data_IF_012103250352
#
_entry.id   IF_012103250352
#
_cell.length_a   1.000
_cell.length_b   1.000
_cell.length_c   1.000
_cell.angle_alpha   90.00
_cell.angle_beta   90.00
_cell.angle_gamma   90.00
#
_symmetry.space_group_name_H-M   'P 1'
#
loop_
_entity.id
_entity.type
_entity.pdbx_description
1 polymer ?
#
# COMPACT_ATOMS: atom_id res chain seq x y z
N UNK A 1 -30.18 -16.58 30.04
CA UNK A 1 -29.35 -15.78 29.45
C UNK A 1 -28.99 -16.25 28.22
N UNK A 2 -29.54 -15.43 27.29
CA UNK A 2 -29.63 -16.10 25.69
C UNK A 2 -28.04 -14.98 25.17
N UNK A 3 -26.93 -16.43 24.98
CA UNK A 3 -25.91 -15.42 24.69
C UNK A 3 -26.08 -15.61 22.99
N UNK A 4 -25.86 -14.34 22.58
CA UNK A 4 -26.00 -13.81 21.17
C UNK A 4 -24.46 -14.03 20.60
N UNK A 5 -24.36 -15.01 19.96
CA UNK A 5 -23.00 -15.61 19.52
C UNK A 5 -22.97 -14.59 18.47
N UNK A 6 -22.34 -13.42 18.34
CA UNK A 6 -21.98 -12.63 16.85
C UNK A 6 -20.86 -13.25 16.12
N UNK A 7 -21.83 -13.52 15.00
CA UNK A 7 -21.13 -14.32 13.92
C UNK A 7 -19.99 -13.31 13.23
N UNK A 8 -18.42 -13.51 12.97
CA UNK A 8 -17.49 -12.97 12.82
C UNK A 8 -17.93 -13.07 11.15
N UNK A 9 -17.91 -11.91 10.86
CA UNK A 9 -18.25 -11.93 9.08
C UNK A 9 -17.06 -12.35 8.39
N UNK A 10 -16.36 -13.13 8.82
CA UNK A 10 -15.11 -13.20 7.94
C UNK A 10 -15.46 -14.69 6.53
N UNK A 11 -16.46 -14.29 6.36
CA UNK A 11 -17.17 -14.95 4.79
C UNK A 11 -18.08 -16.22 5.10
N UNK A 12 -18.71 -15.63 6.81
CA UNK A 12 -19.87 -16.41 7.16
C UNK A 12 -21.27 -15.68 6.08
N UNK A 13 -21.43 -16.01 4.81
CA UNK A 13 -22.68 -15.93 4.48
C UNK A 13 -23.36 -17.61 5.01
N UNK A 14 -23.72 -17.81 6.48
CA UNK A 14 -24.95 -18.47 6.70
C UNK A 14 -25.95 -18.79 5.97
N UNK A 15 -26.05 -19.03 5.10
CA UNK A 15 -27.59 -19.34 4.38
C UNK A 15 -28.19 -20.52 4.95
N UNK A 16 -29.40 -20.21 5.65
CA UNK A 16 -30.55 -20.89 6.04
C UNK A 16 -31.06 -21.61 4.70
N UNK A 17 -31.04 -23.21 4.57
CA UNK A 17 -31.97 -23.30 3.34
C UNK A 17 -32.17 -24.61 4.36
N UNK A 18 -33.62 -24.96 4.30
CA UNK A 18 -34.36 -25.29 4.81
C UNK A 18 -34.49 -26.92 4.30
N UNK A 19 -34.44 -27.84 4.97
CA UNK A 19 -34.31 -29.25 5.13
C UNK A 19 -35.53 -30.03 3.92
N UNK A 20 -35.03 -30.69 2.31
CA UNK A 20 -35.24 -31.68 2.28
C UNK A 20 -34.33 -32.85 2.28
N UNK A 21 -35.35 -33.78 3.14
CA UNK A 21 -34.28 -35.07 3.04
C UNK A 21 -34.79 -35.96 1.78
N UNK A 22 -33.43 -36.42 1.07
CA UNK A 22 -33.71 -37.45 -0.04
C UNK A 22 -32.58 -38.33 0.61
N UNK A 23 -33.58 -39.27 1.00
CA UNK A 23 -32.24 -40.91 1.25
C UNK A 23 -32.22 -41.94 -0.39
N UNK A 24 -30.69 -41.79 -0.41
CA UNK A 24 -30.18 -42.60 -1.55
C UNK A 24 -29.59 -43.39 -0.57
N UNK A 25 -29.87 -45.03 -1.72
CA UNK A 25 -29.08 -46.13 -0.68
C UNK A 25 -27.90 -46.36 -1.16
N UNK A 26 -27.34 -47.14 -0.21
CA UNK A 26 -25.48 -47.77 -0.20
C UNK A 26 -26.17 -48.79 -2.29
N UNK A 27 -24.83 -48.80 -2.97
CA UNK A 27 -25.01 -49.88 -4.05
C UNK A 27 -23.03 -50.21 -3.93
N UNK A 28 -23.06 -51.38 -2.77
CA UNK A 28 -21.85 -51.39 -3.31
C UNK A 28 -21.28 -52.47 -4.60
N UNK A 29 -20.12 -51.70 -5.62
CA UNK A 29 -19.70 -52.70 -6.72
C UNK A 29 -18.28 -52.08 -6.87
N UNK A 30 -17.31 -52.57 -6.60
CA UNK A 30 -15.62 -52.89 -6.22
C UNK A 30 -15.77 -52.50 -8.04
N UNK A 31 -14.67 -51.79 -8.34
CA UNK A 31 -14.31 -51.30 -9.81
C UNK A 31 -12.93 -51.18 -10.07
N UNK A 32 -11.92 -51.46 -10.22
CA UNK A 32 -10.38 -51.30 -9.85
C UNK A 32 -10.28 -49.86 -10.38
N UNK A 33 -9.41 -48.94 -10.19
CA UNK A 33 -8.63 -47.96 -10.48
C UNK A 33 -7.87 -48.02 -11.95
N UNK A 34 -8.00 -47.35 -12.87
CA UNK A 34 -7.63 -47.11 -13.80
C UNK A 34 -7.19 -45.37 -13.68
N UNK A 35 -5.81 -45.14 -13.68
CA UNK A 35 -5.46 -43.47 -13.05
C UNK A 35 -5.23 -43.41 -14.52
N UNK A 36 -7.01 -42.86 -15.04
CA UNK A 36 -6.50 -41.49 -15.79
C UNK A 36 -6.25 -39.99 -15.36
N UNK A 37 -4.63 -39.98 -16.50
CA UNK A 37 -4.17 -38.88 -16.22
C UNK A 37 -4.94 -38.24 -17.19
N UNK A 38 -5.84 -37.15 -16.17
CA UNK A 38 -6.50 -36.07 -16.87
C UNK A 38 -5.83 -35.02 -17.14
N UNK A 39 -5.20 -34.74 -17.75
CA UNK A 39 -4.05 -33.49 -18.55
C UNK A 39 -4.70 -32.44 -18.37
N UNK A 40 -5.40 -32.02 -17.95
CA UNK A 40 -5.97 -30.50 -17.37
C UNK A 40 -5.00 -29.72 -17.31
N UNK A 41 -4.01 -29.21 -18.65
CA UNK A 41 -3.51 -27.99 -18.46
C UNK A 41 -4.32 -26.59 -18.61
N UNK A 42 -4.62 -26.47 -17.81
CA UNK A 42 -4.93 -25.15 -17.89
C UNK A 42 -4.05 -24.23 -17.98
N UNK A 43 -3.62 -23.54 -19.43
CA UNK A 43 -1.99 -22.85 -19.46
C UNK A 43 -2.30 -21.64 -18.63
N UNK A 44 -0.89 -21.96 -17.80
CA UNK A 44 -0.92 -20.79 -16.68
C UNK A 44 -0.18 -19.82 -17.51
N UNK A 45 -0.24 -18.17 -17.16
CA UNK A 45 0.08 -17.64 -17.58
C UNK A 45 1.52 -17.13 -16.78
N UNK A 46 2.53 -16.97 -17.89
CA UNK A 46 3.77 -16.24 -17.20
C UNK A 46 3.70 -15.22 -16.15
N UNK A 47 4.32 -15.10 -15.04
CA UNK A 47 4.43 -14.36 -14.12
C UNK A 47 4.83 -13.36 -14.39
N UNK A 48 5.89 -12.66 -15.33
CA UNK A 48 6.29 -11.52 -16.05
C UNK A 48 4.89 -10.93 -16.52
N UNK A 49 4.22 -12.35 -17.43
CA UNK A 49 3.02 -11.17 -18.17
C UNK A 49 2.31 -11.10 -17.16
N UNK A 50 2.14 -11.94 -16.41
CA UNK A 50 0.81 -11.50 -15.56
C UNK A 50 0.96 -10.01 -14.33
N UNK A 51 2.29 -9.31 -14.33
CA UNK A 51 2.64 -8.62 -13.56
C UNK A 51 2.02 -7.28 -14.11
N UNK A 52 2.33 -7.80 -15.90
CA UNK A 52 2.06 -6.03 -16.68
C UNK A 52 1.01 -6.34 -16.99
N UNK A 53 -0.22 -6.97 -16.76
CA UNK A 53 -1.34 -6.90 -17.04
C UNK A 53 -2.48 -6.33 -16.20
N UNK A 54 -3.99 -5.88 -17.00
CA UNK A 54 -4.27 -4.93 -16.10
C UNK A 54 -5.18 -6.08 -15.55
N UNK A 55 -5.95 -5.53 -14.24
CA UNK A 55 -7.34 -6.80 -14.03
C UNK A 55 -8.20 -7.45 -15.00
N UNK A 56 -8.48 -6.52 -16.64
CA UNK A 56 -9.97 -6.58 -16.85
C UNK A 56 -8.71 -7.94 -17.77
N UNK A 57 -7.74 -7.99 -18.10
CA UNK A 57 -6.92 -8.89 -19.46
C UNK A 57 -6.34 -10.12 -18.48
N UNK A 58 -6.55 -9.87 -17.37
CA UNK A 58 -5.64 -11.05 -16.61
C UNK A 58 -6.94 -12.25 -16.52
N UNK A 59 -8.33 -11.26 -16.02
CA UNK A 59 -9.56 -11.83 -16.12
C UNK A 59 -9.91 -12.52 -17.17
N UNK A 60 -10.09 -12.17 -18.56
CA UNK A 60 -10.04 -12.41 -19.48
C UNK A 60 -9.59 -13.88 -20.04
N UNK A 61 -8.53 -13.92 -19.74
CA UNK A 61 -7.65 -15.27 -19.18
C UNK A 61 -8.13 -16.28 -18.56
N UNK A 62 -8.83 -16.02 -17.19
CA UNK A 62 -9.55 -17.21 -16.61
C UNK A 62 -10.64 -17.77 -17.32
N UNK A 63 -10.22 -19.06 -17.73
CA UNK A 63 -10.80 -19.88 -18.13
C UNK A 63 -12.02 -20.44 -17.04
N UNK A 64 -13.22 -20.05 -17.34
CA UNK A 64 -14.17 -20.74 -16.39
C UNK A 64 -14.30 -22.18 -16.44
N UNK A 65 -13.75 -22.64 -15.35
CA UNK A 65 -13.93 -24.14 -14.68
C UNK A 65 -12.57 -24.41 -14.34
N UNK A 66 -11.57 -23.47 -14.19
CA UNK A 66 -10.02 -24.26 -13.59
C UNK A 66 -10.32 -24.63 -12.05
N UNK A 67 -10.97 -23.86 -11.50
CA UNK A 67 -10.65 -23.65 -9.52
C UNK A 67 -12.60 -23.05 -9.44
N UNK A 68 -13.03 -24.71 -8.93
CA UNK A 68 -14.31 -23.76 -8.07
C UNK A 68 -14.06 -23.17 -7.01
N UNK A 69 -13.56 -22.03 -7.14
CA UNK A 69 -12.83 -21.49 -5.63
C UNK A 69 -14.76 -20.36 -5.32
N UNK A 70 -14.88 -21.17 -4.07
CA UNK A 70 -16.25 -20.64 -3.68
C UNK A 70 -16.47 -19.08 -3.09
N UNK A 71 -16.70 -18.42 -3.55
CA UNK A 71 -17.38 -16.60 -3.60
C UNK A 71 -18.51 -16.53 -3.19
N UNK A 72 -18.92 -16.38 -2.16
CA UNK A 72 -20.29 -16.28 -1.66
C UNK A 72 -20.28 -14.09 -1.07
N UNK A 73 -21.30 -13.65 -2.25
CA UNK A 73 -21.42 -12.41 -1.87
C UNK A 73 -22.06 -12.35 -0.47
N UNK A 74 -21.33 -11.07 0.33
CA UNK A 74 -21.99 -10.84 1.61
C UNK A 74 -22.45 -9.35 1.07
N UNK A 75 -23.74 -8.68 1.95
CA UNK A 75 -24.46 -7.76 1.29
C UNK A 75 -23.89 -6.78 3.23
N UNK A 76 -22.77 -6.19 2.71
CA UNK A 76 -23.23 -5.50 3.70
C UNK A 76 -24.01 -4.28 3.87
N UNK A 77 -24.49 -3.73 5.28
CA UNK A 77 -25.17 -2.58 5.71
C UNK A 77 -24.78 -1.74 5.86
N UNK A 78 -24.55 -0.44 5.24
CA UNK A 78 -24.55 1.13 5.64
C UNK A 78 -24.69 1.67 6.63
N UNK A 79 -25.33 0.97 7.61
CA UNK A 79 -25.70 1.79 8.88
C UNK A 79 -24.77 3.12 9.90
N UNK A 80 -23.00 2.03 9.97
CA UNK A 80 -22.27 2.60 11.05
C UNK A 80 -21.55 3.72 10.70
N UNK A 81 -21.33 3.96 9.59
CA UNK A 81 -20.82 5.56 9.46
C UNK A 81 -20.87 6.52 9.79
N UNK A 82 -21.98 7.36 10.73
CA UNK A 82 -21.83 8.22 10.91
C UNK A 82 -21.26 8.94 12.51
N UNK A 83 -21.17 8.45 13.37
CA UNK A 83 -20.63 8.33 14.42
C UNK A 83 -19.29 8.38 15.22
N UNK A 84 -18.54 8.43 14.14
CA UNK A 84 -17.10 8.42 14.23
C UNK A 84 -16.11 9.83 13.60
N UNK A 85 -17.17 10.55 12.58
CA UNK A 85 -16.74 11.73 12.03
C UNK A 85 -15.71 13.01 12.75
N UNK A 86 -15.72 12.77 14.32
CA UNK A 86 -15.32 14.00 14.78
C UNK A 86 -13.64 13.55 15.91
N UNK A 87 -13.53 12.26 16.02
CA UNK A 87 -12.36 12.02 16.54
C UNK A 87 -10.88 12.50 15.79
N UNK A 88 -10.10 13.06 16.19
CA UNK A 88 -9.01 13.79 15.22
C UNK A 88 -7.50 12.83 16.11
N UNK A 89 -7.05 11.73 15.19
CA UNK A 89 -6.48 10.95 15.60
C UNK A 89 -4.70 11.80 14.77
N UNK A 90 -3.78 11.35 15.94
CA UNK A 90 -2.81 12.14 15.28
C UNK A 90 -2.17 10.78 14.19
N UNK A 91 -1.20 11.41 13.28
CA UNK A 91 -0.98 10.37 11.83
C UNK A 91 -0.31 9.25 12.48
N UNK A 92 -0.92 8.11 11.90
CA UNK A 92 -0.76 6.64 12.63
C UNK A 92 0.65 6.37 12.07
N UNK A 93 1.40 6.87 11.68
CA UNK A 93 2.71 5.83 10.78
C UNK A 93 3.38 7.37 11.86
N UNK A 94 3.44 8.21 11.94
CA UNK A 94 4.48 9.14 12.65
C UNK A 94 4.58 9.14 13.97
N UNK A 95 3.01 7.94 14.75
CA UNK A 95 2.80 7.49 15.90
C UNK A 95 3.79 6.55 16.06
N UNK A 96 3.85 5.63 15.23
CA UNK A 96 4.27 4.44 15.14
C UNK A 96 6.01 4.79 14.99
N UNK A 97 6.64 5.92 14.40
CA UNK A 97 8.04 6.37 14.54
C UNK A 97 8.61 7.00 15.91
N UNK A 98 7.43 7.78 16.40
CA UNK A 98 7.50 8.38 17.41
C UNK A 98 7.57 7.45 18.55
N UNK A 99 7.06 6.30 18.44
CA UNK A 99 7.14 5.43 19.85
C UNK A 99 8.03 4.20 19.26
N UNK A 100 8.83 4.18 18.12
CA UNK A 100 9.65 3.34 18.16
C UNK A 100 9.04 1.87 17.64
N UNK A 101 7.84 1.77 17.42
CA UNK A 101 6.88 0.41 16.98
C UNK A 101 7.41 -0.72 16.61
N UNK A 102 8.12 -1.04 16.90
CA UNK A 102 8.76 -2.58 16.05
C UNK A 102 8.10 -3.53 15.06
N UNK A 103 7.90 -4.31 14.03
CA UNK A 103 6.89 -5.27 13.98
C UNK A 103 7.70 -6.39 14.39
N UNK A 104 6.15 -6.97 15.12
CA UNK A 104 5.73 -8.57 15.62
C UNK A 104 7.08 -9.76 15.19
N UNK A 105 7.04 -10.84 15.53
CA UNK A 105 7.66 -12.13 15.08
C UNK A 105 6.57 -12.45 14.51
N UNK A 106 6.90 -13.16 13.37
CA UNK A 106 5.78 -13.81 12.22
C UNK A 106 6.36 -15.79 13.03
N UNK A 107 4.86 -15.66 13.40
CA UNK A 107 4.71 -17.36 13.90
C UNK A 107 4.02 -18.24 12.59
N UNK A 108 4.51 -19.12 12.31
CA UNK A 108 4.09 -20.31 11.92
C UNK A 108 3.26 -21.34 12.15
N UNK A 109 1.69 -21.37 11.88
CA UNK A 109 0.85 -21.73 12.31
C UNK A 109 1.01 -23.45 11.22
N UNK A 110 1.24 -24.49 12.61
CA UNK A 110 1.21 -25.77 12.15
C UNK A 110 0.56 -26.68 11.20
N UNK A 111 -0.95 -25.89 11.40
CA UNK A 111 -1.88 -26.47 10.74
C UNK A 111 -2.28 -26.16 8.85
N UNK A 112 -0.99 -25.29 8.85
CA UNK A 112 -0.90 -24.33 7.67
C UNK A 112 -0.48 -25.69 6.31
N UNK A 113 0.08 -26.85 6.72
CA UNK A 113 0.35 -27.76 5.85
C UNK A 113 -0.63 -28.71 5.71
N UNK A 114 -1.93 -28.40 6.02
CA UNK A 114 -2.73 -29.54 5.96
C UNK A 114 -3.70 -28.54 4.91
N UNK A 115 -3.57 -26.81 4.34
CA UNK A 115 -4.66 -26.64 3.67
C UNK A 115 -4.36 -27.29 2.29
N UNK A 116 -5.41 -27.06 1.12
CA UNK A 116 -5.52 -27.45 0.28
C UNK A 116 -4.37 -26.31 -0.82
N UNK A 117 -3.66 -26.82 -1.81
CA UNK A 117 -2.17 -26.27 -2.24
C UNK A 117 -2.74 -26.48 -4.07
N UNK A 118 -3.23 -25.15 -4.34
CA UNK A 118 -3.58 -24.83 -5.96
C UNK A 118 -2.75 -24.15 -5.96
N UNK A 119 -1.66 -24.23 -7.09
CA UNK A 119 -0.72 -23.14 -7.79
C UNK A 119 -1.10 -21.77 -8.55
N UNK A 120 -0.49 -21.10 -8.17
CA UNK A 120 -0.62 -19.54 -8.71
C UNK A 120 -1.05 -19.45 -10.12
N UNK A 121 -2.22 -18.85 -10.86
CA UNK A 121 -2.06 -18.82 -12.13
C UNK A 121 -0.89 -18.04 -13.46
N UNK A 122 -0.11 -17.82 -12.33
CA UNK A 122 1.38 -16.50 -13.05
C UNK A 122 2.47 -17.55 -12.20
N UNK A 123 2.12 -18.55 -11.41
CA UNK A 123 3.62 -19.44 -11.23
C UNK A 123 3.58 -19.14 -9.79
N UNK A 124 3.60 -17.67 -9.26
CA UNK A 124 3.27 -17.55 -7.95
C UNK A 124 2.84 -15.96 -7.63
N UNK A 125 2.85 -15.56 -6.24
CA UNK A 125 1.79 -14.40 -6.41
C UNK A 125 2.65 -12.99 -7.34
N UNK A 126 1.67 -11.86 -8.02
CA UNK A 126 2.25 -10.97 -8.45
C UNK A 126 1.86 -9.72 -7.61
N UNK A 127 1.61 -9.95 -6.19
CA UNK A 127 0.70 -8.60 -5.11
C UNK A 127 0.17 -9.43 -3.98
N UNK A 128 0.16 -8.48 -3.38
CA UNK A 128 -0.63 -8.56 -1.71
C UNK A 128 -2.15 -8.00 -1.71
N UNK A 129 -3.21 -8.88 -1.75
CA UNK A 129 -4.53 -8.19 -1.12
C UNK A 129 -4.22 -7.98 0.48
N UNK A 130 -4.81 -6.58 0.39
CA UNK A 130 -4.89 -5.88 2.05
C UNK A 130 -6.37 -6.21 2.47
N UNK A 131 -6.86 -7.02 3.90
CA UNK A 131 -8.07 -7.36 4.00
C UNK A 131 -8.02 -6.64 5.83
N UNK A 132 -8.95 -6.66 6.42
CA UNK A 132 -9.47 -6.68 7.76
C UNK A 132 -10.68 -7.64 8.07
N UNK A 133 -10.19 -8.00 9.40
CA UNK A 133 -11.42 -9.08 9.63
C UNK A 133 -12.95 -8.76 9.90
N UNK A 134 -13.15 -7.45 9.85
CA UNK A 134 -14.85 -7.37 10.16
C UNK A 134 -15.68 -7.42 12.01
N UNK A 135 -14.30 -7.93 12.71
CA UNK A 135 -14.89 -8.56 13.50
C UNK A 135 -14.70 -7.92 15.26
N UNK A 136 -14.56 -6.83 15.57
CA UNK A 136 -13.96 -6.18 16.66
C UNK A 136 -13.83 -6.55 17.79
N UNK A 137 -14.54 -8.00 18.00
CA UNK A 137 -14.19 -8.31 19.36
C UNK A 137 -13.83 -9.94 19.61
N UNK A 138 -13.01 -10.28 18.26
CA UNK A 138 -11.78 -11.07 18.60
C UNK A 138 -10.77 -10.87 18.27
N UNK A 139 -9.97 -11.92 18.95
CA UNK A 139 -8.16 -11.88 18.62
C UNK A 139 -7.93 -12.77 17.76
N UNK A 140 -6.70 -12.66 17.61
CA UNK A 140 -5.89 -13.32 16.37
C UNK A 140 -5.94 -14.55 16.55
N UNK A 141 -5.79 -15.11 17.66
CA UNK A 141 -6.19 -16.57 17.51
C UNK A 141 -7.22 -16.96 17.58
N UNK A 142 -8.21 -16.37 17.80
CA UNK A 142 -9.99 -16.98 17.46
C UNK A 142 -10.34 -16.78 15.60
N UNK A 143 -9.71 -15.89 15.22
CA UNK A 143 -9.65 -15.51 14.21
C UNK A 143 -9.21 -16.62 13.29
N UNK A 144 -8.23 -16.96 13.60
CA UNK A 144 -7.06 -17.91 12.87
C UNK A 144 -7.33 -19.51 13.08
N UNK A 145 -8.50 -19.69 14.22
CA UNK A 145 -9.12 -21.46 14.65
C UNK A 145 -10.30 -20.66 14.20
N UNK A 146 -10.96 -19.44 13.51
CA UNK A 146 -12.21 -19.69 13.26
C UNK A 146 -11.99 -20.18 11.67
N UNK A 147 -10.93 -19.39 10.82
CA UNK A 147 -10.36 -20.08 9.76
C UNK A 147 -10.21 -21.04 9.36
N UNK A 148 -9.31 -21.97 10.14
CA UNK A 148 -9.50 -23.49 10.18
C UNK A 148 -10.18 -24.32 10.00
N UNK A 149 -10.99 -23.88 10.94
CA UNK A 149 -12.69 -24.56 11.07
C UNK A 149 -13.51 -24.39 9.99
N UNK A 150 -12.94 -23.37 8.78
CA UNK A 150 -14.11 -23.01 7.78
C UNK A 150 -13.28 -22.87 6.55
N UNK A 151 -12.05 -23.31 6.64
CA UNK A 151 -11.13 -23.31 5.14
C UNK A 151 -12.11 -23.58 3.92
N UNK A 152 -12.61 -24.35 4.26
CA UNK A 152 -13.31 -24.53 2.79
C UNK A 152 -14.14 -23.38 1.97
N UNK A 153 -14.55 -22.61 3.31
CA UNK A 153 -15.61 -21.45 2.38
C UNK A 153 -14.42 -20.90 2.27
N UNK A 154 -13.22 -20.06 2.87
CA UNK A 154 -12.37 -19.15 2.65
C UNK A 154 -11.51 -19.48 3.53
N UNK A 155 -10.18 -19.01 3.17
CA UNK A 155 -8.94 -18.74 3.87
C UNK A 155 -7.72 -18.22 3.31
N UNK A 156 -7.11 -17.29 4.20
CA UNK A 156 -5.89 -16.17 3.81
C UNK A 156 -4.45 -16.53 4.21
N UNK A 157 -3.64 -16.13 3.56
CA UNK A 157 -1.77 -17.15 3.92
C UNK A 157 -1.66 -16.10 5.48
N UNK A 158 -2.02 -15.00 6.16
CA UNK A 158 -1.52 -14.46 6.99
C UNK A 158 -2.42 -13.42 7.61
N UNK A 159 -2.26 -13.72 9.21
CA UNK A 159 -3.31 -12.54 10.01
C UNK A 159 -1.77 -11.63 10.98
N UNK A 160 -2.84 -10.40 10.55
CA UNK A 160 -1.25 -9.68 11.57
C UNK A 160 -2.24 -8.82 12.99
N UNK A 161 -1.66 -8.83 14.19
CA UNK A 161 -2.27 -8.52 15.04
C UNK A 161 -1.54 -7.50 15.73
N UNK A 162 -2.10 -7.13 16.79
CA UNK A 162 -1.24 -5.98 17.33
C UNK A 162 -0.17 -6.45 18.17
N UNK A 163 -0.30 -8.05 18.83
CA UNK A 163 0.98 -8.37 19.19
C UNK A 163 1.61 -9.70 18.40
N UNK A 164 1.55 -10.06 17.38
CA UNK A 164 2.28 -10.76 16.84
C UNK A 164 1.65 -11.02 15.20
N UNK A 165 2.48 -11.69 14.36
CA UNK A 165 2.07 -11.99 12.59
C UNK A 165 1.51 -14.02 12.91
N UNK A 166 0.89 -14.40 12.43
CA UNK A 166 0.71 -15.45 11.99
C UNK A 166 0.54 -16.10 10.58
N UNK A 167 1.34 -16.65 10.19
CA UNK A 167 1.03 -17.01 8.77
C UNK A 167 0.64 -18.35 9.13
N UNK A 168 -0.56 -18.32 8.36
CA UNK A 168 -1.80 -19.52 8.00
C UNK A 168 -2.08 -20.35 6.90
N UNK A 169 -1.19 -19.96 6.22
CA UNK A 169 -1.25 -20.74 4.92
C UNK A 169 0.34 -20.82 3.65
N UNK A 170 0.76 -21.48 3.38
CA UNK A 170 2.35 -21.72 2.46
C UNK A 170 2.00 -20.57 1.49
N UNK A 171 3.17 -19.63 1.42
CA UNK A 171 3.34 -18.71 0.41
C UNK A 171 3.27 -19.43 -0.98
N UNK A 172 3.66 -19.98 -1.30
CA UNK A 172 3.53 -21.08 -2.76
C UNK A 172 2.43 -20.94 -3.49
N UNK A 173 1.20 -21.85 -2.77
CA UNK A 173 0.09 -21.66 -2.90
C UNK A 173 -1.11 -20.73 -3.29
N UNK A 174 -1.74 -20.52 -4.20
CA UNK A 174 -3.18 -19.95 -3.45
C UNK A 174 -3.99 -19.89 -2.11
N UNK A 175 -4.44 -18.90 -1.94
CA UNK A 175 -5.67 -18.71 -1.25
C UNK A 175 -6.90 -18.62 -1.78
N UNK A 176 -8.02 -18.65 -1.17
CA UNK A 176 -9.71 -18.02 -1.42
C UNK A 176 -10.28 -17.27 -0.20
N UNK A 177 -9.62 -16.06 -0.45
CA UNK A 177 -10.30 -14.76 0.61
C UNK A 177 -10.42 -13.64 0.28
N UNK A 178 -10.18 -13.30 -1.44
CA UNK A 178 -10.15 -12.24 -2.08
C UNK A 178 -11.10 -12.31 -3.32
N UNK A 179 -12.09 -13.13 -3.26
CA UNK A 179 -12.66 -13.48 -4.85
C UNK A 179 -12.39 -14.14 -5.77
N UNK A 180 -12.60 -15.03 -6.47
CA UNK A 180 -12.33 -16.14 -7.80
C UNK A 180 -11.82 -15.04 -8.61
N UNK A 181 -11.78 -14.04 -8.79
CA UNK A 181 -11.11 -13.58 -10.10
C UNK A 181 -9.63 -13.09 -9.38
N UNK A 182 -8.87 -12.30 -8.42
CA UNK A 182 -8.27 -11.96 -7.69
C UNK A 182 -7.34 -13.34 -6.96
N UNK A 183 -8.00 -14.31 -6.22
CA UNK A 183 -7.57 -15.20 -5.47
C UNK A 183 -6.11 -16.46 -6.42
N UNK A 184 -6.20 -16.29 -7.62
CA UNK A 184 -5.27 -16.87 -8.56
C UNK A 184 -4.01 -16.25 -8.53
N UNK A 185 -4.04 -14.93 -8.41
CA UNK A 185 -2.72 -14.10 -8.52
C UNK A 185 -2.51 -13.48 -7.46
N UNK A 186 -2.95 -13.82 -5.75
CA UNK A 186 -2.34 -12.65 -4.76
C UNK A 186 -2.40 -13.50 -3.46
N UNK A 187 -1.37 -13.00 -2.82
CA UNK A 187 -0.78 -13.25 -1.70
C UNK A 187 -1.72 -12.22 -0.58
N UNK A 188 -2.50 -13.28 0.56
CA UNK A 188 -3.69 -12.55 1.12
C UNK A 188 -3.19 -11.96 2.56
N UNK A 189 -3.63 -10.86 3.49
CA UNK A 189 -2.72 -10.69 4.78
C UNK A 189 -4.31 -10.02 5.68
N UNK A 190 -4.94 -10.50 6.45
CA UNK A 190 -5.76 -10.23 7.51
C UNK A 190 -5.18 -9.00 8.55
N UNK A 191 -6.06 -7.99 8.62
CA UNK A 191 -5.98 -7.23 9.87
C UNK A 191 -6.97 -7.24 10.77
N UNK A 192 -6.13 -7.92 12.01
CA UNK A 192 -7.24 -7.84 13.41
C UNK A 192 -7.58 -6.48 13.86
N UNK A 193 -8.90 -6.96 13.58
CA UNK A 193 -9.36 -5.21 14.58
C UNK A 193 -8.89 -5.40 15.69
N UNK A 194 -8.43 -3.83 16.21
CA UNK A 194 -7.87 -3.47 17.72
C UNK A 194 -9.52 -1.95 17.93
N UNK A 195 -9.43 -2.13 19.24
CA UNK A 195 -9.70 -1.26 20.38
C UNK A 195 -9.31 0.00 20.44
N UNK A 196 -8.43 -0.03 20.21
CA UNK A 196 -7.73 1.22 21.06
C UNK A 196 -6.56 1.67 19.66
N UNK A 197 -6.20 2.85 19.83
CA UNK A 197 -5.10 3.53 18.78
C UNK A 197 -3.98 2.81 18.72
N UNK A 198 -3.08 2.53 19.79
CA UNK A 198 -2.10 1.85 19.79
C UNK A 198 -2.12 0.50 19.21
N UNK A 199 -3.07 -0.49 19.50
CA UNK A 199 -3.39 -1.42 18.93
C UNK A 199 -3.28 -1.64 17.83
N UNK A 200 -4.25 -0.61 17.04
CA UNK A 200 -4.40 -0.02 15.67
C UNK A 200 -3.30 0.10 15.04
N UNK A 201 -1.75 0.93 15.34
CA UNK A 201 -0.80 1.27 14.57
C UNK A 201 -0.01 0.29 14.72
N UNK A 202 -0.36 -0.98 16.10
CA UNK A 202 0.62 -2.01 15.72
C UNK A 202 -0.06 -3.12 15.27
N UNK A 203 -1.42 -3.51 14.62
CA UNK A 203 -1.45 -4.28 14.17
C UNK A 203 -1.17 -3.61 12.47
N UNK A 204 -1.38 -2.54 12.11
CA UNK A 204 -1.03 -2.41 10.59
C UNK A 204 0.37 -1.82 10.28
N UNK A 205 0.90 -1.34 11.49
CA UNK A 205 2.64 -1.61 11.40
C UNK A 205 2.97 -3.25 10.99
N UNK A 206 2.44 -4.07 11.77
CA UNK A 206 3.06 -5.81 11.48
C UNK A 206 2.42 -5.93 9.54
N UNK A 207 1.33 -6.07 9.79
CA UNK A 207 0.42 -5.91 8.03
C UNK A 207 1.37 -5.19 7.24
N UNK A 208 1.93 -4.06 7.33
CA UNK A 208 2.68 -3.25 6.30
C UNK A 208 4.09 -4.15 6.48
N UNK A 209 4.79 -4.63 7.49
CA UNK A 209 5.42 -4.91 7.25
C UNK A 209 5.74 -6.70 7.15
N UNK A 210 4.69 -7.23 7.44
CA UNK A 210 4.39 -8.53 6.53
C UNK A 210 4.44 -8.44 4.77
N UNK A 211 3.58 -7.16 4.18
CA UNK A 211 3.76 -6.91 3.20
C UNK A 211 4.81 -6.74 1.97
N UNK A 212 5.59 -5.52 2.84
CA UNK A 212 6.76 -5.63 2.21
C UNK A 212 7.65 -6.90 2.54
N UNK A 213 7.62 -7.76 3.23
CA UNK A 213 8.33 -8.91 3.30
C UNK A 213 7.67 -9.72 2.10
N UNK A 214 6.60 -9.76 2.25
CA UNK A 214 6.53 -10.74 1.15
C UNK A 214 6.39 -10.38 -0.87
N UNK A 215 6.31 -8.82 -0.85
CA UNK A 215 7.09 -8.22 -1.65
C UNK A 215 8.42 -8.78 -2.10
N UNK A 216 9.04 -7.82 -1.08
CA UNK A 216 10.69 -8.53 -1.34
C UNK A 216 11.09 -9.83 -1.70
N UNK A 217 10.29 -10.94 -1.12
CA UNK A 217 10.81 -12.46 -1.18
C UNK A 217 10.81 -12.90 -2.37
N UNK A 218 9.25 -12.29 -2.75
CA UNK A 218 9.19 -12.44 -4.22
C UNK A 218 9.36 -11.72 -5.75
N UNK A 219 10.52 -10.57 -5.29
CA UNK A 219 11.20 -10.05 -6.30
C UNK A 219 10.11 -8.86 -6.96
N UNK A 220 9.13 -8.72 -6.10
CA UNK A 220 8.66 -7.31 -6.03
C UNK A 220 8.20 -6.24 -5.57
N UNK A 221 8.47 -5.20 -6.79
CA UNK A 221 8.53 -3.86 -5.96
C UNK A 221 6.96 -3.25 -5.12
N UNK A 222 6.77 -2.18 -4.11
CA UNK A 222 6.04 -2.31 -4.13
C UNK A 222 5.32 -1.14 -4.71
N UNK A 223 4.05 -1.27 -5.02
CA UNK A 223 3.12 0.17 -5.84
C UNK A 223 1.68 -0.58 -5.46
N UNK A 224 0.68 1.02 -5.73
CA UNK A 224 -0.58 0.59 -4.79
C UNK A 224 -1.33 0.43 -5.83
N UNK A 225 -2.46 -0.70 -6.25
CA UNK A 225 -3.22 -0.83 -7.22
C UNK A 225 -4.38 -0.43 -7.42
N UNK A 226 -5.01 0.86 -6.02
CA UNK A 226 -5.70 1.55 -5.28
C UNK A 226 -6.31 2.48 -6.32
N UNK A 227 -4.80 3.23 -6.51
CA UNK A 227 -4.57 4.27 -7.37
C UNK A 227 -4.51 4.22 -8.78
N UNK A 228 -4.74 2.95 -8.91
CA UNK A 228 -3.94 2.52 -10.66
C UNK A 228 -4.76 1.70 -11.35
N UNK A 229 -6.36 1.41 -11.46
CA UNK A 229 -6.85 0.74 -11.89
C UNK A 229 -7.13 -0.66 -11.65
N UNK A 230 -6.69 -1.14 -10.92
CA UNK A 230 -6.42 -2.43 -10.17
C UNK A 230 -5.06 -3.07 -10.22
N UNK A 231 -4.45 -2.21 -10.91
CA UNK A 231 -3.03 -2.74 -11.15
C UNK A 231 -1.68 -1.77 -10.55
N UNK A 232 -1.55 -3.36 -9.86
CA UNK A 232 -0.49 -2.70 -8.91
C UNK A 232 0.02 -4.21 -8.08
N UNK A 233 1.30 -3.67 -6.81
CA UNK A 233 1.30 -4.86 -6.20
C UNK A 233 0.97 -4.88 -4.91
N UNK A 234 0.28 -3.72 -4.63
CA UNK A 234 -0.87 -3.44 -3.09
C UNK A 234 -2.10 -3.26 -3.29
N UNK A 235 -2.91 -3.98 -2.89
CA UNK A 235 -4.05 -3.98 -3.60
C UNK A 235 -5.03 -4.19 -2.34
N UNK A 236 -6.00 -2.92 -2.16
CA UNK A 236 -7.66 -3.20 -1.15
C UNK A 236 -8.17 -4.32 -1.81
N UNK A 237 -9.07 -5.01 -0.56
CA UNK A 237 -9.89 -5.61 -0.72
C UNK A 237 -11.38 -4.69 -1.75
N UNK A 238 -11.36 -3.69 -1.53
CA UNK A 238 -12.44 -2.70 -1.86
C UNK A 238 -11.64 -2.48 -3.43
N UNK A 239 -10.65 -1.96 -3.54
CA UNK A 239 -10.57 -2.10 -4.72
C UNK A 239 -10.20 -3.40 -5.99
N UNK A 240 -10.20 -4.96 -5.11
CA UNK A 240 -10.00 -5.73 -6.03
C UNK A 240 -11.87 -5.46 -6.37
N UNK A 241 -12.77 -5.43 -5.57
CA UNK A 241 -13.94 -5.43 -5.59
C UNK A 241 -14.37 -4.23 -7.06
N UNK A 242 -13.68 -3.35 -6.38
CA UNK A 242 -13.98 -2.19 -8.25
C UNK A 242 -13.18 -2.54 -9.21
N UNK A 243 -12.22 -3.32 -9.61
CA UNK A 243 -11.47 -3.84 -10.85
C UNK A 243 -11.70 -4.75 -10.69
N UNK A 244 -11.36 -6.05 -10.00
CA UNK A 244 -11.17 -7.49 -10.38
C UNK A 244 -12.36 -7.97 -10.51
N UNK A 245 -13.42 -7.73 -9.70
CA UNK A 245 -14.28 -8.05 -9.40
C UNK A 245 -14.50 -9.83 -9.06
N UNK A 246 -15.59 -10.46 -8.62
CA UNK A 246 -15.40 -11.75 -7.88
C UNK A 246 -15.87 -11.68 -6.56
N UNK A 247 -16.24 -10.39 -6.33
CA UNK A 247 -16.69 -10.39 -4.95
C UNK A 247 -17.22 -8.48 -4.62
N UNK A 248 -17.61 -8.34 -3.56
CA UNK A 248 -17.91 -6.83 -2.87
C UNK A 248 -17.66 -6.41 -2.09
N UNK A 249 -16.43 -6.49 -1.06
CA UNK A 249 -16.22 -6.76 -0.18
C UNK A 249 -15.16 -5.49 -0.19
N UNK A 250 -15.17 -4.09 1.03
CA UNK A 250 -15.35 -3.36 1.43
C UNK A 250 -13.71 -2.52 1.84
N UNK A 251 -13.60 -3.40 2.22
CA UNK A 251 -12.42 -3.34 3.11
C UNK A 251 -10.98 -3.08 2.75
N UNK A 252 -10.03 -2.39 3.59
CA UNK A 252 -10.05 -2.35 4.78
C UNK A 252 -10.40 -0.61 4.95
N UNK A 253 -10.97 -0.05 3.91
CA UNK A 253 -11.21 1.13 3.63
C UNK A 253 -12.08 1.90 5.11
N UNK A 254 -13.38 1.28 5.18
CA UNK A 254 -14.14 1.51 6.42
C UNK A 254 -13.57 1.59 8.06
N UNK A 255 -12.68 0.60 8.18
CA UNK A 255 -11.78 0.30 9.39
C UNK A 255 -10.40 1.39 9.53
N UNK A 256 -9.93 1.45 8.01
CA UNK A 256 -8.89 2.59 8.33
C UNK A 256 -9.43 3.84 8.54
N UNK A 257 -10.61 4.48 8.15
CA UNK A 257 -11.25 5.60 8.16
C UNK A 257 -11.76 5.79 9.73
N UNK A 258 -11.94 4.57 10.15
CA UNK A 258 -12.51 5.33 11.91
C UNK A 258 -11.61 5.20 12.75
N UNK A 259 -10.03 5.39 12.17
CA UNK A 259 -8.89 5.55 12.83
C UNK A 259 -8.16 6.47 12.01
N UNK A 260 -9.11 7.51 11.33
CA UNK A 260 -8.27 8.75 10.31
C UNK A 260 -6.88 8.25 9.67
N UNK A 261 -7.03 6.97 8.97
CA UNK A 261 -5.80 6.19 8.35
C UNK A 261 -6.55 6.01 7.38
N UNK A 262 -5.87 5.51 6.11
CA UNK A 262 -6.17 5.54 4.61
C UNK A 262 -4.98 4.58 3.88
N UNK A 263 -5.22 3.86 2.59
CA UNK A 263 -4.73 2.87 2.17
C UNK A 263 -2.99 3.66 1.32
N UNK A 264 -2.93 4.60 1.46
CA UNK A 264 -1.94 5.87 0.76
C UNK A 264 -0.93 5.55 2.24
N UNK A 265 -1.93 6.10 3.12
CA UNK A 265 -0.75 5.80 4.74
C UNK A 265 -0.17 4.57 4.82
N UNK A 266 -1.41 3.68 3.99
CA UNK A 266 -0.43 2.41 4.54
C UNK A 266 0.52 2.16 3.36
N UNK A 267 0.48 2.28 2.25
CA UNK A 267 1.25 2.42 1.21
C UNK A 267 2.65 2.75 1.36
N UNK A 268 3.08 4.02 2.05
CA UNK A 268 3.58 4.61 2.61
C UNK A 268 4.54 3.85 3.53
N UNK A 269 3.83 3.63 4.68
CA UNK A 269 4.39 2.37 5.66
C UNK A 269 4.83 0.86 5.22
N UNK A 270 5.01 0.77 3.75
CA UNK A 270 5.09 -0.78 2.96
C UNK A 270 6.29 -0.29 3.07
N UNK A 271 6.51 1.06 2.18
CA UNK A 271 7.13 1.19 1.14
C UNK A 271 8.67 1.24 2.87
N UNK A 272 8.19 2.18 3.68
CA UNK A 272 9.25 2.05 4.62
C UNK A 272 10.04 0.78 5.12
N UNK A 273 9.11 -0.27 5.43
CA UNK A 273 9.63 -1.25 5.77
C UNK A 273 10.87 -2.34 4.55
N UNK A 274 9.62 -2.10 3.46
CA UNK A 274 10.53 -2.58 2.24
C UNK A 274 12.11 -2.12 2.09
N UNK A 275 12.20 -0.98 2.37
CA UNK A 275 13.50 -0.01 2.61
C UNK A 275 14.63 -0.85 3.49
N UNK A 276 14.25 -0.70 4.30
CA UNK A 276 14.31 -1.57 6.43
C UNK A 276 14.91 -2.85 6.10
N UNK A 277 14.20 -3.46 5.64
CA UNK A 277 14.53 -4.57 4.59
C UNK A 277 15.41 -4.91 3.69
N UNK A 278 15.94 -3.82 3.12
CA UNK A 278 17.48 -4.17 2.04
C UNK A 278 16.26 -4.25 0.91
N UNK A 279 15.60 -3.38 0.43
CA UNK A 279 14.80 -3.71 -0.41
C UNK A 279 14.96 -2.44 -1.38
N UNK A 280 15.83 -2.27 -2.71
CA UNK A 280 16.12 -0.84 -3.20
C UNK A 280 15.20 0.46 -2.90
N UNK A 281 15.61 0.99 -2.41
CA UNK A 281 14.56 2.67 -2.80
C UNK A 281 14.26 2.67 -3.92
N UNK A 282 13.14 2.36 -4.21
CA UNK A 282 12.61 3.67 -5.56
C UNK A 282 12.99 4.91 -5.40
N UNK A 283 14.51 4.51 -5.48
CA UNK A 283 15.01 5.99 -5.59
C UNK A 283 14.54 7.21 -6.53
N UNK A 284 14.47 8.41 -5.41
CA UNK A 284 14.46 9.34 -6.42
C UNK A 284 14.48 9.37 -7.59
N UNK A 285 13.78 9.43 -8.44
CA UNK A 285 14.05 10.04 -9.88
C UNK A 285 14.31 11.31 -10.09
N UNK A 286 15.84 11.40 -10.58
CA UNK A 286 16.41 12.74 -10.10
C UNK A 286 16.71 12.86 -11.88
N UNK A 287 16.21 12.17 -13.01
CA UNK A 287 16.92 11.91 -14.27
C UNK A 287 16.17 12.84 -14.84
N UNK A 288 15.93 13.67 -15.93
CA UNK A 288 14.68 14.09 -17.46
C UNK A 288 14.36 13.46 -17.78
N UNK A 289 14.96 12.12 -17.83
CA UNK A 289 14.43 10.79 -18.35
C UNK A 289 14.41 9.46 -17.18
N UNK A 290 13.39 8.86 -17.52
CA UNK A 290 13.49 7.37 -16.86
C UNK A 290 13.44 6.26 -17.58
N UNK A 291 14.10 5.22 -17.52
CA UNK A 291 13.48 3.85 -18.56
C UNK A 291 12.99 2.78 -17.21
N UNK A 292 11.72 2.70 -17.77
CA UNK A 292 10.47 1.87 -16.96
C UNK A 292 11.59 0.76 -16.99
N UNK A 293 10.94 -0.15 -15.70
CA UNK A 293 11.52 -1.25 -15.19
C UNK A 293 10.73 -2.10 -14.76
N UNK A 294 10.67 -3.72 -14.54
CA UNK A 294 9.53 -4.49 -14.69
C UNK A 294 8.51 -3.91 -12.90
N UNK A 295 7.31 -3.62 -12.65
CA UNK A 295 6.72 -3.43 -11.86
C UNK A 295 6.32 -2.05 -11.24
N UNK A 296 7.28 -1.29 -12.35
CA UNK A 296 6.45 0.48 -12.41
C UNK A 296 5.45 0.49 -12.64
N UNK A 297 4.95 1.59 -12.02
CA UNK A 297 3.30 2.14 -12.47
C UNK A 297 3.51 3.92 -13.03
N UNK A 298 2.73 4.41 -13.64
CA UNK A 298 2.85 5.99 -13.68
C UNK A 298 2.65 6.21 -12.38
N UNK A 299 1.69 5.76 -11.53
CA UNK A 299 1.53 6.16 -10.23
C UNK A 299 3.24 6.30 -9.35
N UNK A 300 3.55 4.86 -9.44
CA UNK A 300 4.86 5.09 -8.99
C UNK A 300 6.58 5.78 -9.45
N UNK A 301 6.37 5.96 -10.79
CA UNK A 301 7.42 7.01 -11.35
C UNK A 301 6.83 8.43 -10.98
N UNK A 302 5.14 8.40 -11.09
CA UNK A 302 5.16 9.95 -10.10
C UNK A 302 5.32 10.43 -8.97
N UNK A 303 5.54 9.69 -8.12
CA UNK A 303 5.66 9.61 -6.90
C UNK A 303 7.18 9.74 -6.90
N UNK A 304 8.08 9.18 -7.47
CA UNK A 304 9.36 9.21 -6.97
C UNK A 304 10.12 10.55 -7.77
N UNK A 305 9.21 10.67 -8.50
CA UNK A 305 10.14 11.37 -9.62
C UNK A 305 9.81 12.91 -8.93
N UNK A 306 8.26 13.07 -8.76
CA UNK A 306 7.74 14.38 -8.25
C UNK A 306 6.65 14.97 -9.56
N UNK A 307 7.18 14.09 -10.65
CA UNK A 307 5.90 14.69 -11.81
C UNK A 307 4.58 13.99 -11.91
N UNK A 308 3.62 14.60 -12.14
CA UNK A 308 2.43 14.54 -12.07
C UNK A 308 1.83 13.73 -12.62
N UNK A 309 0.86 12.74 -12.79
CA UNK A 309 0.51 11.04 -13.70
C UNK A 309 0.15 12.02 -15.31
N UNK A 310 -0.22 13.09 -15.28
CA UNK A 310 -0.71 13.97 -16.78
C UNK A 310 0.23 14.41 -17.04
N UNK A 311 1.28 14.96 -16.20
CA UNK A 311 2.46 16.01 -16.80
C UNK A 311 3.66 14.77 -17.75
N UNK A 312 3.26 13.14 -17.05
CA UNK A 312 3.76 11.96 -17.76
C UNK A 312 3.19 11.90 -18.59
N UNK A 313 1.92 11.44 -18.97
CA UNK A 313 1.71 11.14 -20.20
C UNK A 313 1.59 12.25 -21.05
N UNK A 314 1.49 13.72 -20.98
CA UNK A 314 1.30 14.98 -21.94
C UNK A 314 2.71 14.92 -22.14
N UNK A 315 3.21 14.44 -21.60
CA UNK A 315 5.16 14.89 -22.13
C UNK A 315 5.30 13.36 -23.22
N UNK A 316 4.79 12.46 -23.00
CA UNK A 316 4.85 10.83 -23.58
C UNK A 316 3.97 10.37 -24.59
N UNK A 317 3.29 11.65 -25.10
CA UNK A 317 1.83 11.03 -25.59
C UNK A 317 1.05 9.59 -25.14
N UNK A 318 0.77 9.41 -23.97
CA UNK A 318 0.44 8.29 -23.57
C UNK A 318 -1.36 8.91 -23.46
N UNK A 319 -1.91 7.94 -23.93
CA UNK A 319 -3.48 8.21 -24.09
C UNK A 319 -3.94 7.43 -22.47
N UNK A 320 -3.34 6.29 -21.95
CA UNK A 320 -3.76 5.45 -21.01
C UNK A 320 -2.50 5.18 -19.76
N UNK A 321 -2.90 4.26 -19.25
CA UNK A 321 -1.89 4.07 -17.87
C UNK A 321 -0.96 3.09 -18.31
N UNK A 322 -0.81 2.03 -19.13
CA UNK A 322 -0.06 1.20 -19.67
C UNK A 322 1.45 1.36 -20.08
N UNK A 323 2.49 1.00 -19.70
CA UNK A 323 3.99 1.15 -19.33
C UNK A 323 4.30 -0.13 -19.98
N UNK A 324 5.52 0.03 -20.71
CA UNK A 324 5.99 -1.35 -21.66
C UNK A 324 7.68 -1.19 -20.35
N UNK A 325 7.77 -2.45 -20.18
CA UNK A 325 9.37 -2.50 -19.58
C UNK A 325 10.22 -2.09 -20.51
N UNK A 326 11.37 -1.46 -20.04
CA UNK A 326 12.51 -0.64 -21.41
C UNK A 326 11.90 0.48 -21.85
N UNK A 327 10.40 0.92 -21.93
CA UNK A 327 10.13 2.25 -22.71
C UNK A 327 10.69 3.50 -22.06
N UNK A 328 11.23 4.84 -22.31
CA UNK A 328 11.85 5.35 -21.92
C UNK A 328 11.43 6.64 -21.86
N UNK A 329 10.62 7.31 -20.61
CA UNK A 329 9.47 8.78 -20.41
C UNK A 329 10.27 9.87 -20.39
N UNK A 330 9.74 10.89 -20.76
CA UNK A 330 10.41 12.04 -20.30
C UNK A 330 9.48 12.53 -18.60
N UNK A 331 10.51 12.99 -18.39
CA UNK A 331 9.91 13.45 -16.81
C UNK A 331 10.61 14.94 -16.70
N UNK A 332 10.60 15.98 -17.88
CA UNK A 332 10.72 16.76 -17.86
C UNK A 332 9.89 17.70 -18.84
N UNK A 333 9.26 18.71 -18.49
CA UNK A 333 8.65 19.53 -19.96
C UNK A 333 9.45 19.67 -20.99
N UNK A 334 9.08 19.33 -22.45
CA UNK A 334 10.69 19.44 -23.79
C UNK A 334 10.09 20.66 -23.93
N UNK A 335 9.78 21.64 -23.58
CA UNK A 335 8.90 22.75 -23.94
C UNK A 335 9.60 23.79 -22.90
N UNK A 336 10.09 23.64 -21.96
CA UNK A 336 10.51 24.00 -20.99
C UNK A 336 11.86 25.07 -21.50
N UNK A 337 12.02 26.35 -21.33
CA UNK A 337 13.18 27.23 -21.80
C UNK A 337 13.99 26.70 -20.46
N UNK A 338 14.98 25.91 -20.26
CA UNK A 338 16.25 26.35 -19.44
C UNK A 338 16.85 27.45 -18.66
N UNK A 339 15.90 28.36 -17.76
CA UNK A 339 15.84 29.58 -17.58
C UNK A 339 16.29 29.46 -16.22
N UNK A 340 17.80 29.61 -15.99
CA UNK A 340 18.33 29.63 -14.06
C UNK A 340 17.18 30.16 -13.28
N UNK A 341 16.75 29.59 -11.72
CA UNK A 341 16.20 30.39 -11.04
C UNK A 341 17.29 31.10 -10.27
N UNK A 342 17.29 31.89 -9.99
CA UNK A 342 18.03 32.98 -8.91
C UNK A 342 17.24 33.89 -8.07
N UNK A 343 17.53 33.75 -6.76
CA UNK A 343 17.22 34.45 -5.70
C UNK A 343 16.88 33.49 -4.39
N UNK A 344 16.43 33.43 -3.18
CA UNK A 344 16.28 32.67 -2.31
C UNK A 344 14.80 32.07 -2.01
N UNK A 345 14.11 31.97 -3.21
CA UNK A 345 12.74 31.34 -2.68
C UNK A 345 12.71 31.27 -4.19
N UNK A 346 11.77 30.46 -4.63
CA UNK A 346 10.70 29.95 -5.76
C UNK A 346 9.11 29.63 -5.40
N UNK A 347 8.43 30.54 -6.17
CA UNK A 347 6.83 30.11 -6.15
C UNK A 347 6.55 29.04 -7.86
N UNK A 348 6.04 28.04 -7.20
CA UNK A 348 6.11 26.80 -8.08
C UNK A 348 4.86 27.21 -9.33
N UNK A 349 5.22 27.26 -10.35
CA UNK A 349 4.20 27.17 -11.10
C UNK A 349 4.10 26.01 -11.85
N UNK A 350 2.93 26.15 -12.72
CA UNK A 350 2.49 24.58 -13.43
C UNK A 350 3.92 24.40 -14.25
N UNK A 351 3.97 22.65 -14.13
CA UNK A 351 4.86 22.13 -14.84
C UNK A 351 6.48 21.93 -14.14
N UNK A 352 6.35 23.12 -13.14
CA UNK A 352 7.17 22.77 -12.07
C UNK A 352 7.10 21.38 -11.16
N UNK A 353 8.84 20.71 -10.85
CA UNK A 353 9.30 19.68 -10.64
C UNK A 353 10.22 20.01 -9.42
N UNK A 354 10.77 19.33 -8.46
CA UNK A 354 11.93 19.06 -7.53
C UNK A 354 12.74 19.38 -8.42
N UNK A 355 12.89 18.32 -9.43
CA UNK A 355 14.01 18.25 -10.54
C UNK A 355 14.69 19.25 -11.14
N UNK A 356 13.19 20.01 -11.66
CA UNK A 356 13.56 21.21 -12.56
C UNK A 356 13.84 22.36 -11.48
N UNK A 357 13.39 22.39 -10.45
CA UNK A 357 13.94 23.78 -9.68
C UNK A 357 14.87 22.92 -9.65
N UNK A 358 15.50 21.92 -8.57
CA UNK A 358 17.05 21.94 -8.40
C UNK A 358 17.79 21.78 -9.63
N UNK A 359 17.60 21.63 -10.77
CA UNK A 359 18.50 22.10 -11.23
C UNK A 359 18.54 23.23 -12.24
N UNK A 360 17.62 24.09 -12.42
CA UNK A 360 17.75 25.69 -12.80
C UNK A 360 18.20 26.31 -11.34
N UNK A 361 17.87 26.10 -10.26
CA UNK A 361 18.41 26.74 -8.87
C UNK A 361 19.80 26.51 -8.43
N UNK A 362 20.14 25.26 -9.30
CA UNK A 362 21.79 24.64 -8.43
C UNK A 362 21.32 24.08 -6.82
N UNK A 363 20.46 23.73 -6.50
CA UNK A 363 20.37 23.35 -5.08
C UNK A 363 20.05 21.81 -5.42
N UNK A 364 20.18 21.30 -4.34
CA UNK A 364 20.18 19.62 -4.75
C UNK A 364 18.64 19.12 -4.33
N UNK A 365 17.82 18.15 -4.75
CA UNK A 365 16.88 17.98 -4.21
C UNK A 365 16.75 17.77 -2.81
N UNK A 366 17.82 17.09 -1.94
CA UNK A 366 17.83 16.60 -0.80
C UNK A 366 17.60 18.02 0.14
N UNK A 367 18.55 18.44 -0.33
CA UNK A 367 18.34 20.08 0.44
C UNK A 367 16.95 21.24 -0.17
N UNK A 368 16.55 20.75 -1.41
CA UNK A 368 15.38 21.55 -1.27
C UNK A 368 13.94 20.86 -0.54
N UNK A 369 14.47 19.57 -0.15
CA UNK A 369 13.71 18.97 0.82
C UNK A 369 13.47 19.69 2.20
N UNK A 370 14.80 19.11 2.25
CA UNK A 370 15.04 19.66 4.73
C UNK A 370 14.71 20.99 4.32
N UNK A 371 14.90 21.81 3.56
CA UNK A 371 14.97 23.75 3.47
C UNK A 371 13.41 23.72 3.57
N UNK A 372 12.51 23.27 2.95
CA UNK A 372 11.45 23.37 2.97
C UNK A 372 10.21 21.66 3.67
N UNK A 373 10.80 21.17 4.35
CA UNK A 373 10.15 20.57 5.44
C UNK A 373 9.11 19.58 4.51
N UNK A 374 9.40 18.99 3.05
CA UNK A 374 8.90 18.35 2.76
C UNK A 374 9.21 16.93 2.64
N UNK A 375 8.22 16.04 2.72
CA UNK A 375 8.44 14.58 2.81
C UNK A 375 8.65 13.66 1.27
N UNK A 376 8.15 14.40 0.48
CA UNK A 376 8.32 13.41 -0.82
C UNK A 376 8.52 14.42 -1.80
N UNK A 377 8.60 14.15 -3.25
CA UNK A 377 9.25 15.13 -4.12
C UNK A 377 7.73 15.66 -4.42
N UNK A 378 6.31 15.72 -4.12
CA UNK A 378 5.42 16.76 -4.82
C UNK A 378 5.43 17.84 -3.78
N UNK A 379 5.29 18.68 -5.04
CA UNK A 379 5.25 20.08 -4.83
C UNK A 379 3.99 20.50 -5.46
N UNK A 380 3.17 22.22 -5.20
CA UNK A 380 1.88 22.61 -5.58
C UNK A 380 2.18 23.70 -6.06
N UNK A 381 1.39 23.94 -7.41
CA UNK A 381 1.17 25.17 -7.76
C UNK A 381 0.68 26.33 -7.07
N UNK A 382 1.19 27.21 -6.82
CA UNK A 382 1.20 28.22 -6.02
C UNK A 382 2.29 28.39 -4.60
N UNK A 383 2.87 27.29 -4.20
CA UNK A 383 3.98 26.98 -2.97
C UNK A 383 4.61 27.44 -3.28
N UNK A 384 5.38 28.25 -2.54
CA UNK A 384 6.76 28.76 -2.35
C UNK A 384 8.03 27.90 -1.86
N UNK A 385 8.82 27.58 -2.47
CA UNK A 385 10.20 26.90 -2.02
C UNK A 385 11.38 28.05 -1.65
N UNK A 386 11.85 27.42 -0.71
CA UNK A 386 13.04 28.49 -0.08
C UNK A 386 14.38 27.69 -1.30
N UNK A 387 14.80 28.40 -1.66
CA UNK A 387 16.20 27.68 -2.38
C UNK A 387 17.76 28.34 -1.46
N UNK A 388 17.33 27.87 -0.09
CA UNK A 388 18.51 28.14 0.61
C UNK A 388 18.18 27.73 1.94
N UNK A 389 19.21 27.52 2.76
CA UNK A 389 19.09 26.33 4.15
C UNK A 389 17.87 27.86 4.86
N UNK A 390 17.05 26.96 5.41
CA UNK A 390 16.30 27.70 6.16
C UNK A 390 16.22 26.95 8.23
N UNK A 391 16.27 27.98 8.76
CA UNK A 391 15.77 27.48 10.23
C UNK A 391 14.34 28.00 10.79
N UNK A 392 13.84 27.30 11.62
CA UNK A 392 12.34 27.40 12.11
C UNK A 392 12.32 27.87 13.73
N UNK A 393 12.45 28.92 14.17
CA UNK A 393 12.19 29.24 15.61
C UNK A 393 11.69 28.84 15.96
N UNK A 394 12.51 27.78 17.08
CA UNK A 394 11.61 27.01 18.36
C UNK A 394 11.43 28.21 19.40
N UNK A 395 10.81 27.64 20.32
CA UNK A 395 10.87 27.87 21.32
C UNK A 395 11.77 28.35 22.39
N UNK A 396 12.24 29.25 23.53
CA UNK A 396 13.20 29.86 24.11
C UNK A 396 14.27 30.13 23.00
N UNK A 397 14.79 29.86 21.82
CA UNK A 397 15.60 30.79 20.49
C UNK A 397 15.45 31.98 20.42
N UNK A 398 17.21 32.43 20.62
CA UNK A 398 17.81 33.75 20.32
C UNK A 398 18.23 33.41 18.80
N UNK A 399 19.00 34.99 18.65
CA UNK A 399 19.87 34.95 17.09
C UNK A 399 20.78 34.04 17.59
N UNK A 400 21.20 34.60 19.02
CA UNK A 400 22.79 34.18 19.56
C UNK A 400 22.75 32.62 19.41
N UNK A 401 21.72 31.87 20.24
CA UNK A 401 21.75 30.54 20.19
C UNK A 401 21.97 29.51 18.73
N UNK A 402 20.69 30.11 18.08
CA UNK A 402 20.90 29.72 16.64
C UNK A 402 22.24 30.34 15.69
N UNK A 403 22.61 30.94 15.81
CA UNK A 403 23.92 31.45 15.23
C UNK A 403 25.17 30.32 15.61
N UNK A 404 24.90 30.00 17.05
CA UNK A 404 25.98 28.99 17.34
C UNK A 404 26.01 27.90 16.80
N UNK A 405 24.66 27.60 16.64
CA UNK A 405 24.04 26.10 16.51
C UNK A 405 23.96 26.00 14.38
N UNK A 406 23.58 26.91 14.00
CA UNK A 406 24.18 26.99 12.87
C UNK A 406 25.49 27.07 12.27
N UNK A 407 26.17 26.94 12.76
CA UNK A 407 27.72 27.84 13.04
C UNK A 407 27.88 29.02 11.87
N UNK A 408 27.10 29.64 12.26
CA UNK A 408 26.90 31.54 11.82
C UNK A 408 27.20 32.54 12.63
N UNK A 409 26.82 33.59 12.44
CA UNK A 409 26.57 34.82 13.49
C UNK A 409 25.11 35.59 12.90
N UNK A 410 25.42 36.21 14.35
CA UNK A 410 23.94 37.03 14.60
C UNK A 410 23.63 38.14 13.75
N UNK A 411 24.65 38.88 13.08
CA UNK A 411 25.20 39.91 12.39
C UNK A 411 24.76 39.14 10.94
N UNK A 412 24.96 37.85 10.72
CA UNK A 412 24.75 37.84 9.11
C UNK A 412 23.63 37.42 9.05
N UNK A 413 22.85 36.23 10.17
CA UNK A 413 21.39 36.09 10.66
C UNK A 413 20.54 37.41 10.26
N UNK A 414 20.97 38.30 11.02
CA UNK A 414 19.98 39.70 10.64
C UNK A 414 20.09 40.24 9.05
N UNK A 415 21.17 40.10 8.67
CA UNK A 415 21.44 41.20 7.09
C UNK A 415 20.32 40.29 5.98
N UNK A 416 20.49 38.63 6.24
CA UNK A 416 20.49 37.99 5.50
C UNK A 416 18.81 37.64 5.67
N UNK A 417 18.30 38.16 6.66
CA UNK A 417 16.63 38.11 7.28
C UNK A 417 16.02 39.46 7.04
N UNK A 418 16.95 40.60 6.50
CA UNK A 418 16.33 42.23 7.13
C UNK A 418 15.84 42.42 8.32
N UNK A 419 16.51 41.54 9.20
CA UNK A 419 16.16 42.02 10.94
C UNK A 419 16.74 43.07 11.71
N UNK A 420 15.91 44.10 11.52
CA UNK A 420 15.86 45.81 12.73
C UNK A 420 17.03 45.47 13.50
N UNK A 421 16.28 44.43 14.50
CA UNK A 421 16.34 43.85 16.32
C UNK A 421 16.72 42.51 16.22
N UNK A 422 17.14 41.83 17.10
CA UNK A 422 17.17 40.77 17.85
C UNK A 422 15.73 39.89 17.62
N UNK A 423 14.77 40.34 17.75
CA UNK A 423 13.90 40.08 18.40
C UNK A 423 12.75 38.88 17.23
N UNK A 424 12.93 37.40 17.43
CA UNK A 424 12.09 36.62 16.73
C UNK A 424 10.93 36.43 17.57
N UNK A 425 10.44 35.13 16.50
CA UNK A 425 8.84 34.59 17.37
C UNK A 425 9.52 33.12 16.94
N UNK A 426 8.58 32.34 17.72
CA UNK A 426 8.35 31.22 17.56
C UNK A 426 7.56 30.38 16.19
N UNK A 427 8.23 29.92 15.69
CA UNK A 427 7.82 30.29 13.95
C UNK A 427 8.09 30.42 12.96
N UNK A 428 9.04 31.31 13.15
CA UNK A 428 9.36 32.58 12.35
C UNK A 428 10.39 31.67 11.57
N UNK A 429 10.53 31.90 10.43
CA UNK A 429 11.74 31.20 9.44
C UNK A 429 12.42 31.74 9.41
N UNK A 430 13.75 31.81 9.26
CA UNK A 430 15.11 32.81 8.83
C UNK A 430 15.97 31.53 8.23
N UNK A 431 16.44 32.20 7.18
CA UNK A 431 17.40 31.96 5.89
C UNK A 431 18.73 32.06 6.95
N UNK A 432 19.75 31.25 6.48
CA UNK A 432 20.75 30.93 6.87
C UNK A 432 22.17 30.86 5.76
N UNK A 433 22.50 31.91 5.53
CA UNK A 433 23.37 31.29 4.49
C UNK A 433 24.71 31.22 4.33
#
# INVERSE_FOLDING_TARGET
MKYRVSLSLMLATSLLLSSTVATAQEDNSNKSAEETKNENTSKAIDFEKAQKMSPQALKEQLTAGDLKLHDKVAEHNSVEMSTFANRVYQDVNTYIDNNNIEPAKIVQDSRMNNLPKYNYKSGKFIGVVIHETANPNSTIDGEVNYMYNNYNNAFVHAYAGSDKIIQTAPSDYLAWGAGANANPYFYQIELTRSNTFDGFAKSVNNQAYLTAKMLKQNGLQPSLADNNQGTGTIISHNAVSQYWGGTNHTDPVGYFNQWGYNINQFYSLVQKHYKELGGEDDDAITGSTYKVVKGDTLYSISKRSGVTIDNIKKWNDLNDNTLSVGQTLKLTDPDSNDDSISGDTHKVVEGDTLYNISKRSKVSIEDLKKWNKLETNNISKGQTLYLVKTYTVEKDDTLYSIAKEQDTTVSKIKSDNNLDSNSIKTGQILKIK
#
